data_IF_750041924646
#
_entry.id   IF_750041924646
#
_cell.length_a   1.000
_cell.length_b   1.000
_cell.length_c   1.000
_cell.angle_alpha   90.00
_cell.angle_beta   90.00
_cell.angle_gamma   90.00
#
_symmetry.space_group_name_H-M   'P 1'
#
loop_
_entity.id
_entity.type
_entity.pdbx_description
1 polymer ?
#
# COMPACT_ATOMS: atom_id res chain seq x y z
N UNK A 1 14.44 3.32 0.44
CA UNK A 1 15.47 1.77 0.42
C UNK A 1 14.38 1.19 1.56
N UNK A 2 13.94 0.10 1.36
CA UNK A 2 13.92 -1.08 2.47
C UNK A 2 15.08 -1.78 2.56
N UNK A 3 14.46 -2.30 4.12
CA UNK A 3 15.92 -3.48 4.39
C UNK A 3 15.16 -4.66 5.03
N UNK A 4 15.88 -5.87 4.90
CA UNK A 4 15.22 -7.23 5.01
C UNK A 4 14.20 -7.08 6.31
N UNK A 5 12.96 -7.51 5.91
CA UNK A 5 12.01 -7.88 7.38
C UNK A 5 11.22 -5.90 8.03
N UNK A 6 11.25 -4.96 7.35
CA UNK A 6 10.98 -4.06 7.23
C UNK A 6 9.90 -3.76 7.45
N UNK A 7 9.11 -3.45 7.74
CA UNK A 7 7.93 -3.21 7.95
C UNK A 7 7.06 -1.67 7.32
N UNK A 8 6.56 -1.38 6.27
CA UNK A 8 6.28 0.40 5.82
C UNK A 8 4.69 0.38 6.09
N UNK A 9 4.20 1.15 6.57
CA UNK A 9 2.71 1.49 6.51
C UNK A 9 2.72 2.59 4.99
N UNK A 10 1.30 1.97 4.51
CA UNK A 10 0.94 2.89 3.31
C UNK A 10 -0.42 3.54 3.91
N UNK A 11 -0.74 4.92 3.58
CA UNK A 11 -2.30 5.62 3.71
C UNK A 11 -2.88 5.96 2.36
N UNK A 12 -4.01 5.10 2.65
CA UNK A 12 -4.63 5.85 1.58
C UNK A 12 -5.75 6.71 2.21
N UNK A 13 -5.27 8.29 1.38
CA UNK A 13 -6.43 9.40 1.97
C UNK A 13 -6.87 9.94 0.57
N UNK A 14 -8.07 10.95 1.20
CA UNK A 14 -8.25 11.59 -0.06
C UNK A 14 -9.66 13.10 0.33
N UNK A 15 -9.64 13.59 -0.27
CA UNK A 15 -11.11 14.79 0.38
C UNK A 15 -12.28 14.23 0.28
N UNK A 16 -12.28 13.11 -0.53
CA UNK A 16 -13.83 12.26 -0.38
C UNK A 16 -13.33 10.69 -0.27
N UNK A 17 -14.30 10.16 1.30
CA UNK A 17 -14.69 8.90 0.51
C UNK A 17 -14.72 8.02 -0.37
N UNK A 18 -13.89 6.63 -0.09
CA UNK A 18 -13.76 5.63 -1.16
C UNK A 18 -14.18 4.46 -0.81
N UNK A 19 -15.20 3.34 -1.47
CA UNK A 19 -15.54 2.17 -1.76
C UNK A 19 -14.65 0.98 -1.25
N UNK A 20 -13.48 1.47 -2.50
CA UNK A 20 -12.57 0.17 -2.50
C UNK A 20 -11.08 0.57 -3.04
N UNK A 21 -9.92 -0.34 -3.03
CA UNK A 21 -9.04 -0.30 -3.47
C UNK A 21 -8.22 -1.65 -3.93
N UNK A 22 -7.15 -1.59 -4.95
CA UNK A 22 -6.09 -2.72 -5.31
C UNK A 22 -5.00 -1.67 -5.09
N UNK A 23 -4.02 -2.46 -4.34
CA UNK A 23 -2.88 -1.81 -4.25
C UNK A 23 -1.84 -2.92 -4.53
N UNK A 24 -0.50 -2.60 -4.94
CA UNK A 24 0.63 -3.41 -5.41
C UNK A 24 1.58 -3.19 -4.99
N UNK A 25 2.64 -3.51 -4.44
CA UNK A 25 3.84 -3.31 -4.02
C UNK A 25 5.18 -4.12 -5.07
N UNK A 26 5.70 -3.14 -5.50
CA UNK A 26 6.80 -3.23 -7.24
C UNK A 26 8.25 -2.84 -6.52
N UNK A 27 9.18 -3.62 -7.29
CA UNK A 27 10.18 -3.22 -7.25
C UNK A 27 10.56 -2.13 -8.15
N UNK A 28 11.33 -0.92 -7.49
CA UNK A 28 11.71 0.19 -8.92
C UNK A 28 12.57 -0.33 -9.63
N UNK A 29 13.61 -1.59 -9.29
CA UNK A 29 14.50 -2.05 -10.43
C UNK A 29 14.15 -2.98 -11.15
N UNK A 30 13.61 -3.81 -10.80
CA UNK A 30 12.79 -4.43 -11.77
C UNK A 30 11.41 -4.10 -12.40
N UNK A 31 10.22 -4.18 -11.90
CA UNK A 31 9.20 -3.43 -11.83
C UNK A 31 8.01 -4.88 -11.16
N UNK A 32 8.88 -6.31 -10.78
CA UNK A 32 8.12 -6.96 -10.54
C UNK A 32 7.98 -7.05 -9.20
N UNK A 33 6.76 -8.22 -8.80
CA UNK A 33 5.69 -7.87 -7.53
C UNK A 33 6.91 -9.07 -6.33
N UNK A 34 7.08 -7.33 -5.34
CA UNK A 34 7.92 -7.98 -4.65
C UNK A 34 6.95 -8.06 -2.54
N UNK A 35 7.63 -8.65 -1.71
CA UNK A 35 7.17 -8.30 -0.41
C UNK A 35 5.82 -8.89 -0.38
N UNK A 36 5.41 -8.50 0.83
CA UNK A 36 3.87 -9.40 1.49
C UNK A 36 3.03 -8.19 2.42
N UNK A 37 1.92 -8.71 2.10
CA UNK A 37 1.10 -7.74 2.93
C UNK A 37 0.60 -8.19 4.00
N UNK A 38 0.18 -7.63 5.04
CA UNK A 38 -0.18 -7.75 5.77
C UNK A 38 -1.81 -8.35 6.09
N UNK A 39 -2.30 -8.89 6.44
CA UNK A 39 -3.97 -9.68 6.32
C UNK A 39 -4.20 -8.37 7.78
N UNK A 40 -5.49 -8.02 7.22
CA UNK A 40 -6.58 -7.66 8.19
C UNK A 40 -7.69 -8.17 7.88
N UNK A 41 -8.65 -7.52 9.05
CA UNK A 41 -9.83 -8.08 8.86
C UNK A 41 -10.55 -7.89 7.48
N UNK A 42 -10.39 -6.09 7.52
CA UNK A 42 -11.21 -5.73 6.57
C UNK A 42 -10.28 -5.57 5.13
N UNK A 43 -9.38 -6.35 4.40
CA UNK A 43 -8.85 -6.55 3.88
C UNK A 43 -8.37 -7.96 3.03
N UNK A 44 -8.37 -8.28 2.07
CA UNK A 44 -7.85 -9.28 1.19
C UNK A 44 -6.64 -9.47 0.37
N UNK A 45 -5.56 -10.51 1.22
CA UNK A 45 -4.38 -10.23 0.02
C UNK A 45 -4.31 -11.11 -0.87
N UNK A 46 -3.95 -10.76 -1.75
CA UNK A 46 -3.33 -11.98 -2.97
C UNK A 46 -1.62 -11.53 -3.24
N UNK A 47 -0.84 -12.79 -2.52
CA UNK A 47 0.24 -13.19 -3.03
C UNK A 47 1.35 -13.31 -3.93
N UNK A 48 -0.04 -13.70 -5.05
CA UNK A 48 0.54 -14.45 -6.37
C UNK A 48 1.00 -12.87 -6.93
N UNK A 49 0.32 -11.99 -6.33
CA UNK A 49 1.10 -10.44 -6.90
C UNK A 49 0.99 -9.42 -5.88
N UNK A 50 1.75 -9.81 -5.05
CA UNK A 50 2.24 -9.17 -4.14
C UNK A 50 0.98 -7.63 -3.98
N UNK A 51 -0.39 -8.05 -3.54
CA UNK A 51 -1.23 -7.14 -3.97
C UNK A 51 -2.19 -7.23 -2.64
N UNK A 52 -3.16 -5.99 -1.97
CA UNK A 52 -4.10 -6.09 -1.18
C UNK A 52 -5.43 -5.40 -1.83
N UNK A 53 -6.06 -5.51 -1.18
CA UNK A 53 -7.83 -5.17 -1.68
C UNK A 53 -8.67 -5.05 -0.32
N UNK A 54 -9.43 -4.32 -0.27
CA UNK A 54 -10.80 -4.30 0.52
C UNK A 54 -11.44 -5.49 0.31
N UNK A 55 -12.01 -5.62 1.82
CA UNK A 55 -12.71 -6.68 1.95
C UNK A 55 -14.24 -6.60 2.02
N UNK A 56 -14.76 -4.91 2.29
CA UNK A 56 -16.06 -4.81 1.94
C UNK A 56 -16.42 -3.39 0.71
N UNK A 57 -17.51 -3.08 0.40
CA UNK A 57 -17.87 -2.00 -0.15
C UNK A 57 -18.34 -0.72 0.49
N UNK A 58 -17.81 -0.88 1.81
CA UNK A 58 -18.86 0.41 2.99
C UNK A 58 -17.56 1.48 2.55
N UNK A 59 -18.34 2.87 2.78
CA UNK A 59 -17.33 4.14 2.80
C UNK A 59 -16.51 4.31 3.84
N UNK A 60 -15.35 4.58 3.05
CA UNK A 60 -14.15 4.57 3.98
C UNK A 60 -13.12 6.24 3.52
N UNK A 61 -12.84 6.54 4.77
CA UNK A 61 -12.42 7.80 4.43
C UNK A 61 -10.91 7.93 4.85
N UNK A 62 -10.41 6.39 5.24
CA UNK A 62 -8.89 6.38 5.34
C UNK A 62 -8.80 4.72 5.16
N UNK A 63 -8.09 4.69 5.26
CA UNK A 63 -6.99 3.35 4.94
C UNK A 63 -6.01 2.88 4.91
N UNK A 64 -5.52 1.77 6.50
CA UNK A 64 -3.93 1.52 7.03
C UNK A 64 -3.51 0.66 6.31
N UNK A 65 -2.52 0.23 5.48
CA UNK A 65 -2.27 -0.99 5.10
C UNK A 65 -0.95 -1.03 5.29
N UNK A 66 0.05 -2.39 5.65
CA UNK A 66 0.97 -2.49 6.27
C UNK A 66 1.51 -3.51 5.45
N UNK A 67 3.34 -2.93 4.47
CA UNK A 67 3.77 -3.82 3.75
C UNK A 67 4.80 -4.11 4.41
N UNK A 68 5.43 -5.69 4.03
CA UNK A 68 6.53 -6.49 4.85
C UNK A 68 7.77 -6.37 3.65
N UNK A 69 8.64 -6.29 3.55
CA UNK A 69 9.79 -6.20 2.60
C UNK A 69 10.27 -7.91 2.79
N UNK A 70 10.88 -8.40 1.85
CA UNK A 70 11.98 -9.74 1.98
C UNK A 70 12.31 -10.05 2.72
N UNK A 71 12.81 -11.05 3.25
CA UNK A 71 13.58 -11.54 4.61
C UNK A 71 15.51 -11.36 3.87
N UNK A 72 15.48 -11.59 3.18
CA UNK A 72 16.83 -11.76 2.47
C UNK A 72 17.61 -10.92 1.53
N UNK A 73 16.73 -9.50 1.24
CA UNK A 73 16.99 -8.70 0.16
C UNK A 73 16.55 -6.92 0.95
N UNK A 74 17.58 -6.19 0.16
CA UNK A 74 17.44 -4.86 0.24
C UNK A 74 16.92 -4.60 -0.67
N UNK A 75 15.99 -2.85 -1.19
CA UNK A 75 16.39 -2.38 -2.38
C UNK A 75 14.85 -1.40 -2.05
N UNK A 76 14.57 -0.91 -3.87
CA UNK A 76 13.61 0.00 -3.43
C UNK A 76 12.02 -0.72 -3.91
N UNK A 77 10.92 0.00 -3.38
CA UNK A 77 9.81 -0.23 -3.24
C UNK A 77 9.15 0.83 -3.80
N UNK A 78 8.38 0.87 -4.26
CA UNK A 78 7.10 1.77 -4.85
C UNK A 78 5.60 1.03 -4.88
N UNK A 79 5.14 1.36 -4.37
CA UNK A 79 3.59 1.34 -4.18
C UNK A 79 2.37 1.86 -5.34
N UNK A 80 1.60 1.14 -5.88
CA UNK A 80 0.81 1.81 -7.04
C UNK A 80 -0.77 1.19 -6.70
N UNK A 81 -1.58 1.52 -7.92
CA UNK A 81 -2.95 1.02 -7.58
C UNK A 81 -4.09 2.32 -8.16
N UNK A 82 -4.79 1.01 -8.00
CA UNK A 82 -6.50 1.85 -8.33
C UNK A 82 -7.25 2.23 -7.22
N UNK A 83 -8.02 3.48 -6.47
CA UNK A 83 -8.97 3.51 -5.38
C UNK A 83 -10.27 4.00 -6.35
N UNK A 84 -11.20 3.01 -5.73
CA UNK A 84 -12.56 3.02 -6.21
C UNK A 84 -13.64 4.24 -5.48
N UNK A 85 -14.27 4.97 -5.92
CA UNK A 85 -14.82 5.71 -5.15
C UNK A 85 -16.55 4.92 -5.35
N UNK A 86 -16.90 5.45 -6.65
CA UNK A 86 -18.12 4.08 -7.32
C UNK A 86 -17.86 3.60 -8.77
N UNK A 87 -18.95 2.91 -9.02
CA UNK A 87 -18.74 2.57 -10.75
C UNK A 87 -18.46 3.38 -11.91
N UNK A 88 -18.88 5.11 -11.22
CA UNK A 88 -18.38 6.10 -12.16
C UNK A 88 -16.82 6.82 -11.87
N UNK A 89 -16.94 6.99 -10.67
CA UNK A 89 -15.37 7.50 -10.42
C UNK A 89 -14.57 6.82 -9.80
N UNK A 90 -13.38 6.43 -10.72
CA UNK A 90 -12.29 5.54 -9.58
C UNK A 90 -10.71 6.48 -10.16
N UNK A 91 -9.75 6.18 -9.87
CA UNK A 91 -8.40 6.72 -9.97
C UNK A 91 -7.71 5.59 -10.20
N UNK A 92 -6.75 5.30 -11.10
CA UNK A 92 -6.37 4.22 -11.30
C UNK A 92 -4.37 4.59 -12.02
N UNK A 93 -3.59 3.94 -11.61
CA UNK A 93 -2.46 4.16 -11.78
C UNK A 93 -1.75 5.13 -10.87
N UNK A 94 -1.87 4.93 -9.80
CA UNK A 94 -1.67 6.21 -8.58
C UNK A 94 -0.73 4.93 -8.32
N UNK A 95 0.57 6.36 -7.99
CA UNK A 95 1.89 6.42 -7.07
C UNK A 95 1.47 6.84 -5.74
N UNK A 96 2.18 6.27 -5.19
CA UNK A 96 2.04 6.12 -3.44
C UNK A 96 3.55 7.18 -3.57
N UNK A 97 3.21 8.31 -3.07
CA UNK A 97 4.35 9.27 -2.57
C UNK A 97 4.95 8.88 -1.66
N UNK A 98 6.67 9.05 -2.07
CA UNK A 98 7.78 8.52 -0.78
C UNK A 98 7.26 9.12 0.35
N UNK A 99 7.68 8.52 1.32
CA UNK A 99 7.44 9.16 2.59
C UNK A 99 8.87 10.30 2.51
N UNK A 100 8.68 11.48 2.85
CA UNK A 100 9.47 12.65 2.39
C UNK A 100 10.64 12.20 3.67
N UNK A 101 10.26 12.09 4.62
CA UNK A 101 11.73 11.26 5.62
C UNK A 101 11.10 10.15 6.43
N UNK A 102 12.40 8.89 6.28
CA UNK A 102 12.31 8.42 7.15
C UNK A 102 12.74 8.49 8.94
N UNK A 103 12.62 9.38 9.38
CA UNK A 103 12.76 10.43 10.63
C UNK A 103 11.44 10.56 11.55
N UNK A 104 10.46 10.61 10.85
CA UNK A 104 9.52 11.33 11.64
C UNK A 104 8.40 10.44 12.12
N UNK A 105 9.37 9.57 12.62
CA UNK A 105 8.91 7.92 13.83
C UNK A 105 9.56 8.78 14.82
N UNK A 106 10.14 9.44 14.89
CA UNK A 106 11.05 10.04 16.35
C UNK A 106 10.27 11.34 17.34
N UNK A 107 8.95 11.66 16.97
CA UNK A 107 8.81 12.94 18.03
C UNK A 107 7.88 12.23 18.50
N UNK A 108 8.36 11.93 20.01
CA UNK A 108 7.28 11.76 20.86
C UNK A 108 7.76 13.29 21.84
N UNK A 109 6.41 14.05 21.15
CA UNK A 109 6.34 15.80 22.01
C UNK A 109 4.80 16.06 22.10
#
# INVERSE_FOLDING_TARGET
MYRPGMRITVSIEGVDTFKGFFIQARSVETNDWIGAWEKTPNTTVHPECSSVTHADPRDKSRATLVWRSPQHTHGRVYFTGTILKNYGTFWSNLIADAPQDPADLQIIG
#
